data_IF_059218847653
#
_entry.id   IF_059218847653
#
_cell.length_a   1.000
_cell.length_b   1.000
_cell.length_c   1.000
_cell.angle_alpha   90.00
_cell.angle_beta   90.00
_cell.angle_gamma   90.00
#
_symmetry.space_group_name_H-M   'P 1'
#
loop_
_entity.id
_entity.type
_entity.pdbx_description
1 polymer ?
#
# COMPACT_ATOMS: atom_id res chain seq x y z
N UNK A 1 -21.76 -19.95 3.61
CA UNK A 1 -22.54 -18.76 3.36
C UNK A 1 -21.88 -17.38 4.35
N UNK A 2 -21.76 -16.95 3.40
CA UNK A 2 -21.12 -15.68 3.83
C UNK A 2 -21.93 -13.96 3.69
N UNK A 3 -22.16 -14.06 5.48
CA UNK A 3 -22.97 -12.99 5.59
C UNK A 3 -22.49 -11.61 5.23
N UNK A 4 -21.50 -11.76 4.21
CA UNK A 4 -20.75 -10.49 3.48
C UNK A 4 -21.86 -10.13 2.03
N UNK A 5 -22.58 -11.03 1.54
CA UNK A 5 -23.13 -11.23 0.17
C UNK A 5 -24.50 -10.16 0.29
N UNK A 6 -25.10 -10.44 1.13
CA UNK A 6 -26.23 -10.00 1.09
C UNK A 6 -26.77 -8.35 1.93
N UNK A 7 -25.73 -7.64 2.04
CA UNK A 7 -25.96 -5.96 2.66
C UNK A 7 -25.18 -5.60 1.23
N UNK A 8 -25.07 -5.70 -0.06
CA UNK A 8 -24.77 -4.50 -0.42
C UNK A 8 -25.37 -4.60 -1.66
N UNK A 9 -25.54 -3.62 -2.54
CA UNK A 9 -25.92 -3.04 -3.36
C UNK A 9 -24.80 -3.39 -4.74
N UNK A 10 -24.23 -4.77 -4.40
CA UNK A 10 -22.97 -4.69 -5.28
C UNK A 10 -22.70 -4.78 -6.73
N UNK A 11 -21.70 -4.01 -7.08
CA UNK A 11 -21.70 -4.35 -8.41
C UNK A 11 -20.44 -5.42 -8.59
N UNK A 12 -20.45 -6.28 -9.24
CA UNK A 12 -19.38 -7.01 -9.96
C UNK A 12 -18.68 -6.61 -11.36
N UNK A 13 -17.60 -6.17 -11.02
CA UNK A 13 -16.90 -6.02 -12.72
C UNK A 13 -15.90 -7.10 -12.98
N UNK A 14 -15.99 -7.49 -14.50
CA UNK A 14 -14.65 -8.36 -15.01
C UNK A 14 -13.56 -7.30 -15.47
N UNK A 15 -12.44 -7.26 -14.59
CA UNK A 15 -11.65 -6.76 -15.60
C UNK A 15 -10.11 -7.16 -16.06
N UNK A 16 -9.64 -6.15 -16.95
CA UNK A 16 -8.38 -7.51 -17.91
C UNK A 16 -7.21 -7.09 -17.63
N UNK A 17 -6.20 -7.88 -18.25
CA UNK A 17 -4.68 -7.72 -17.78
C UNK A 17 -4.74 -6.18 -17.98
N UNK A 18 -3.85 -6.06 -17.30
CA UNK A 18 -3.50 -4.06 -17.63
C UNK A 18 -4.52 -2.75 -17.09
N UNK A 19 -5.79 -3.66 -17.32
CA UNK A 19 -6.92 -2.74 -17.09
C UNK A 19 -6.71 -1.66 -15.59
N UNK A 20 -7.04 -0.65 -15.91
CA UNK A 20 -6.93 0.41 -14.45
C UNK A 20 -8.16 0.70 -13.64
N UNK A 21 -8.12 -0.20 -12.62
CA UNK A 21 -9.57 0.02 -11.52
C UNK A 21 -9.45 0.93 -10.56
N UNK A 22 -8.23 1.55 -10.53
CA UNK A 22 -8.06 2.97 -9.86
C UNK A 22 -7.01 3.79 -10.39
N UNK A 23 -7.25 4.92 -10.53
CA UNK A 23 -6.23 6.25 -11.09
C UNK A 23 -5.93 7.15 -10.17
N UNK A 24 -4.58 6.88 -9.85
CA UNK A 24 -4.01 8.38 -8.68
C UNK A 24 -4.67 9.38 -9.20
N UNK A 25 -5.01 10.02 -8.04
CA UNK A 25 -5.58 11.91 -8.33
C UNK A 25 -7.18 11.98 -8.63
N UNK A 26 -7.56 11.07 -8.70
CA UNK A 26 -8.92 10.70 -9.25
C UNK A 26 -9.93 11.06 -7.70
N UNK A 27 -10.78 11.52 -7.66
CA UNK A 27 -11.80 11.72 -6.61
C UNK A 27 -12.66 10.27 -6.47
N UNK A 28 -12.39 9.92 -5.27
CA UNK A 28 -13.15 7.95 -4.88
C UNK A 28 -15.09 8.04 -4.53
N UNK A 29 -14.94 7.29 -5.63
CA UNK A 29 -16.81 6.55 -5.44
C UNK A 29 -16.66 5.65 -5.05
N UNK A 30 -15.83 4.58 -5.59
CA UNK A 30 -15.80 3.34 -4.74
C UNK A 30 -14.63 2.68 -4.03
N UNK A 31 -14.72 1.91 -3.30
CA UNK A 31 -13.98 0.79 -3.00
C UNK A 31 -14.13 -0.52 -3.40
N UNK A 32 -13.27 -1.60 -3.25
CA UNK A 32 -13.46 -2.67 -4.00
C UNK A 32 -12.93 -3.74 -3.19
N UNK A 33 -13.57 -4.92 -3.36
CA UNK A 33 -13.29 -6.47 -3.13
C UNK A 33 -12.36 -6.88 -3.95
N UNK A 34 -11.62 -7.38 -3.87
CA UNK A 34 -10.79 -8.30 -4.95
C UNK A 34 -11.32 -10.03 -4.70
N UNK A 35 -12.24 -10.20 -6.06
CA UNK A 35 -13.02 -11.58 -5.83
C UNK A 35 -11.67 -12.75 -6.92
N UNK A 36 -11.45 -12.44 -7.16
CA UNK A 36 -10.78 -13.07 -8.29
C UNK A 36 -9.84 -12.86 -8.96
N UNK A 37 -8.40 -13.65 -9.20
CA UNK A 37 -7.11 -12.74 -9.44
C UNK A 37 -6.04 -11.83 -9.20
N UNK A 38 -5.63 -10.82 -9.24
CA UNK A 38 -4.12 -10.56 -8.99
C UNK A 38 -4.78 -8.54 -9.35
N UNK A 39 -3.96 -7.84 -8.68
CA UNK A 39 -3.72 -6.28 -8.59
C UNK A 39 -2.60 -5.95 -7.97
N UNK A 40 -2.15 -4.65 -9.23
CA UNK A 40 -0.61 -4.31 -8.64
C UNK A 40 -0.98 -2.67 -7.98
N UNK A 41 -0.73 -2.54 -7.18
CA UNK A 41 -1.03 -1.36 -5.91
C UNK A 41 0.41 -0.08 -6.39
N UNK A 42 0.21 0.90 -7.47
CA UNK A 42 1.88 1.41 -7.95
C UNK A 42 1.26 3.10 -7.52
N UNK A 43 2.31 3.92 -7.06
CA UNK A 43 2.64 5.08 -6.65
C UNK A 43 3.12 5.86 -7.84
N UNK A 44 2.85 6.80 -8.20
CA UNK A 44 3.83 8.04 -9.55
C UNK A 44 4.39 8.65 -8.60
N UNK A 45 5.73 8.70 -8.81
CA UNK A 45 6.77 9.77 -8.55
C UNK A 45 7.84 10.38 -9.51
N UNK A 46 7.53 11.21 -9.70
CA UNK A 46 8.60 12.26 -10.91
C UNK A 46 8.28 11.64 -12.32
N UNK A 47 6.73 10.58 -12.70
CA UNK A 47 6.66 10.33 -13.66
C UNK A 47 7.13 8.62 -13.68
N UNK A 48 7.62 8.20 -12.91
CA UNK A 48 7.84 6.41 -12.64
C UNK A 48 6.83 6.01 -11.45
N UNK A 49 6.68 4.90 -12.02
CA UNK A 49 5.49 4.01 -11.52
C UNK A 49 6.75 3.09 -10.31
N UNK A 50 6.49 3.11 -8.95
CA UNK A 50 6.54 2.20 -8.22
C UNK A 50 5.44 1.50 -7.49
N UNK A 51 6.01 0.02 -7.67
CA UNK A 51 5.25 -1.02 -6.75
C UNK A 51 5.29 -0.49 -5.47
N UNK A 52 3.62 -0.48 -5.12
CA UNK A 52 3.42 -0.57 -3.25
C UNK A 52 3.18 -1.98 -2.72
N UNK A 53 1.45 -2.47 -3.36
CA UNK A 53 1.67 -3.74 -2.58
C UNK A 53 1.47 -4.62 -4.21
N UNK A 54 1.24 -5.70 -3.96
CA UNK A 54 -0.01 -6.66 -4.81
C UNK A 54 -0.75 -7.66 -3.77
N UNK A 55 -2.12 -7.45 -4.34
CA UNK A 55 -3.44 -7.73 -4.19
C UNK A 55 -3.78 -8.93 -4.64
N UNK A 56 -4.35 -9.39 -3.54
CA UNK A 56 -5.05 -10.94 -3.60
C UNK A 56 -6.46 -11.24 -3.62
N UNK A 57 -6.81 -12.00 -4.19
CA UNK A 57 -8.07 -13.10 -3.73
C UNK A 57 -8.95 -12.27 -2.00
N UNK A 58 -9.64 -11.89 -2.12
CA UNK A 58 -10.43 -11.25 -0.43
C UNK A 58 -9.58 -9.82 -0.48
N UNK A 59 -8.68 -9.26 -0.58
CA UNK A 59 -8.25 -7.81 -0.34
C UNK A 59 -9.25 -7.23 -0.44
N UNK A 60 -9.69 -5.97 0.32
CA UNK A 60 -10.55 -4.79 0.33
C UNK A 60 -9.26 -3.58 -0.07
N UNK A 61 -9.20 -2.75 -1.19
CA UNK A 61 -8.89 -1.60 -1.37
C UNK A 61 -9.08 -0.26 -2.09
N UNK A 62 -8.91 0.50 -1.93
CA UNK A 62 -9.46 1.76 -2.71
C UNK A 62 -10.33 2.64 -1.19
N UNK A 63 -10.63 2.07 -0.04
CA UNK A 63 -10.94 2.51 0.98
C UNK A 63 -10.25 3.76 2.63
N UNK A 64 -8.88 3.30 1.49
CA UNK A 64 -8.00 4.53 2.43
C UNK A 64 -8.38 6.10 1.85
N UNK A 65 -8.30 6.19 0.89
CA UNK A 65 -8.87 7.48 0.05
C UNK A 65 -10.47 8.24 0.80
N UNK A 66 -11.77 6.93 1.10
CA UNK A 66 -12.80 7.66 2.08
C UNK A 66 -12.52 7.70 4.00
N UNK A 67 -11.30 7.41 4.29
CA UNK A 67 -11.10 7.53 5.57
C UNK A 67 -10.68 8.84 5.85
N UNK A 68 -9.44 9.32 4.91
CA UNK A 68 -8.75 10.67 4.98
C UNK A 68 -8.84 11.26 4.51
N UNK A 69 -10.63 11.50 3.55
CA UNK A 69 -10.96 12.22 2.59
C UNK A 69 -10.22 13.08 1.49
N UNK A 70 -9.38 12.45 1.08
CA UNK A 70 -8.64 12.65 -0.07
C UNK A 70 -8.23 12.08 -1.58
N UNK A 71 -8.39 12.42 -2.49
CA UNK A 71 -8.18 12.07 -3.90
C UNK A 71 -7.28 10.36 -3.51
N UNK A 72 -7.67 10.04 -4.62
CA UNK A 72 -6.68 8.22 -4.95
C UNK A 72 -5.17 8.77 -4.77
N UNK A 73 -4.10 8.30 -3.71
CA UNK A 73 -2.88 8.39 -3.38
C UNK A 73 -2.40 7.28 -4.57
N UNK A 74 -2.66 6.50 -4.86
CA UNK A 74 -2.24 5.56 -5.40
C UNK A 74 -3.31 4.83 -6.62
N UNK A 75 -2.58 4.18 -7.93
CA UNK A 75 -3.19 3.60 -9.00
C UNK A 75 -3.42 2.39 -8.63
N UNK A 76 -4.12 1.60 -8.79
CA UNK A 76 -4.52 0.02 -8.85
C UNK A 76 -4.91 -0.50 -10.53
N UNK A 77 -3.78 -1.56 -10.76
CA UNK A 77 -4.07 -1.38 -12.06
C UNK A 77 -4.11 -3.30 -12.16
N UNK A 78 -4.87 -4.19 -12.79
CA UNK A 78 -5.34 -5.60 -12.62
C UNK A 78 -4.14 -6.29 -13.04
N UNK A 79 -3.43 -7.27 -12.70
CA UNK A 79 -1.80 -8.26 -13.02
C UNK A 79 -2.73 -9.58 -13.83
N UNK A 80 -2.91 -9.57 -15.15
CA UNK A 80 -3.52 -11.04 -15.14
C UNK A 80 -5.56 -10.52 -15.20
N UNK A 81 -6.23 -11.32 -15.33
CA UNK A 81 -7.88 -11.29 -15.57
C UNK A 81 -7.88 -11.32 -14.42
N UNK A 82 -9.14 -10.19 -13.66
CA UNK A 82 -9.56 -10.33 -12.71
C UNK A 82 -11.04 -9.82 -12.24
N UNK A 83 -11.79 -10.07 -10.84
CA UNK A 83 -12.77 -9.65 -11.09
C UNK A 83 -13.12 -9.06 -9.57
N UNK A 84 -13.70 -7.91 -9.63
CA UNK A 84 -13.50 -6.65 -8.61
C UNK A 84 -15.21 -6.29 -8.06
N UNK A 85 -15.59 -6.31 -6.71
CA UNK A 85 -17.18 -6.32 -6.16
C UNK A 85 -16.72 -4.57 -6.16
N UNK A 86 -17.58 -3.45 -6.21
CA UNK A 86 -17.72 -2.13 -5.74
C UNK A 86 -18.63 -2.31 -4.76
N UNK A 87 -18.40 -1.45 -4.13
CA UNK A 87 -18.52 -0.90 -2.77
C UNK A 87 -18.90 0.75 -2.40
N UNK A 88 -19.62 1.12 -2.30
CA UNK A 88 -20.23 2.50 -3.06
C UNK A 88 -19.56 3.16 -1.37
N UNK A 89 -19.32 4.52 -2.18
CA UNK A 89 -18.74 5.12 -0.53
C UNK A 89 -19.43 5.32 0.89
N UNK A 90 -21.21 5.37 0.39
CA UNK A 90 -21.97 5.76 1.36
C UNK A 90 -22.41 4.19 2.07
N UNK A 91 -22.66 2.78 1.00
CA UNK A 91 -22.30 1.74 1.76
C UNK A 91 -21.18 1.72 2.72
N UNK A 92 -20.02 2.36 2.36
CA UNK A 92 -18.65 1.86 3.12
C UNK A 92 -18.87 2.61 4.29
N UNK A 93 -19.17 3.83 4.19
CA UNK A 93 -19.37 5.14 5.76
C UNK A 93 -20.17 4.68 6.29
N UNK A 94 -21.01 3.81 6.38
CA UNK A 94 -22.46 3.75 6.68
C UNK A 94 -22.15 2.53 7.57
N UNK A 95 -21.01 1.24 7.52
CA UNK A 95 -20.60 0.45 7.94
C UNK A 95 -19.12 0.79 9.47
N UNK A 96 -18.80 2.20 8.60
CA UNK A 96 -17.85 2.75 9.48
C UNK A 96 -18.37 3.77 10.51
N UNK A 97 -19.49 4.27 10.72
CA UNK A 97 -20.23 4.81 11.54
C UNK A 97 -21.02 4.09 12.11
N UNK A 98 -21.14 3.06 11.95
CA UNK A 98 -21.86 2.00 13.31
C UNK A 98 -20.90 1.57 14.30
N UNK A 99 -19.43 1.51 13.91
CA UNK A 99 -18.51 1.33 14.64
C UNK A 99 -18.56 1.84 16.15
N UNK A 100 -18.04 1.63 17.20
CA UNK A 100 -17.33 2.58 18.40
C UNK A 100 -16.33 3.68 18.01
N UNK A 101 -16.67 4.64 18.55
CA UNK A 101 -15.76 5.86 18.36
C UNK A 101 -14.17 5.43 18.08
N UNK A 102 -13.67 5.14 19.27
CA UNK A 102 -12.17 4.88 19.20
C UNK A 102 -11.85 3.53 18.35
N UNK A 103 -12.91 2.77 17.24
CA UNK A 103 -12.38 1.97 16.47
C UNK A 103 -12.64 2.99 15.22
N UNK A 104 -13.49 3.94 15.02
CA UNK A 104 -12.88 4.74 13.97
C UNK A 104 -11.82 5.47 14.05
N UNK A 105 -11.75 6.52 14.89
CA UNK A 105 -10.68 6.90 15.09
C UNK A 105 -9.09 6.25 14.45
N UNK A 106 -8.93 5.21 15.39
CA UNK A 106 -8.08 4.21 15.11
C UNK A 106 -8.00 3.80 13.73
N UNK A 107 -9.27 3.62 12.65
CA UNK A 107 -9.04 3.21 11.60
C UNK A 107 -8.29 4.48 10.21
N UNK A 108 -8.59 5.54 11.02
CA UNK A 108 -8.40 6.86 10.06
C UNK A 108 -7.29 7.24 10.71
N UNK A 109 -6.92 7.19 11.51
CA UNK A 109 -5.11 7.49 11.72
C UNK A 109 -4.47 6.06 11.37
N UNK A 110 -4.63 5.25 11.24
CA UNK A 110 -4.22 4.11 10.70
C UNK A 110 -3.88 4.47 8.64
N UNK A 111 -5.21 4.50 8.13
CA UNK A 111 -5.59 5.28 6.84
C UNK A 111 -4.43 6.47 6.24
N UNK A 112 -4.24 7.25 7.45
CA UNK A 112 -3.27 8.23 6.95
C UNK A 112 -1.97 8.02 7.73
N UNK A 113 -1.67 7.11 8.20
CA UNK A 113 -0.31 6.61 8.59
C UNK A 113 0.50 5.97 7.18
N UNK A 114 -0.51 5.07 6.85
CA UNK A 114 -0.17 4.27 5.61
C UNK A 114 -0.06 4.86 4.60
N UNK A 115 -0.68 6.34 3.97
CA UNK A 115 -0.95 7.18 3.23
C UNK A 115 0.68 8.15 3.18
N UNK A 116 1.02 7.96 4.25
CA UNK A 116 2.60 9.18 4.99
C UNK A 116 3.62 7.59 4.19
N UNK A 117 3.35 6.68 4.82
CA UNK A 117 4.35 5.52 4.50
C UNK A 117 4.92 4.86 3.16
N UNK A 118 3.93 5.08 2.51
CA UNK A 118 3.80 4.83 1.18
C UNK A 118 4.23 5.76 0.25
N UNK A 119 4.09 7.52 0.64
CA UNK A 119 4.45 8.32 0.37
C UNK A 119 6.56 8.74 0.20
N UNK A 120 6.66 8.43 1.33
CA UNK A 120 8.16 8.41 2.10
C UNK A 120 8.52 7.38 1.39
N UNK A 121 8.45 5.91 0.87
CA UNK A 121 8.90 4.42 0.78
C UNK A 121 8.99 4.90 -1.19
N UNK A 122 7.85 5.47 -1.38
CA UNK A 122 7.84 5.85 -2.94
C UNK A 122 9.17 6.69 -3.37
N UNK A 123 9.44 7.69 -2.76
CA UNK A 123 10.66 8.63 -2.79
C UNK A 123 11.62 7.69 -2.81
N UNK A 124 11.48 7.42 -1.62
CA UNK A 124 13.38 6.77 -0.92
C UNK A 124 13.63 5.22 -2.48
N UNK A 125 12.63 4.93 -2.98
CA UNK A 125 12.83 3.98 -4.16
C UNK A 125 13.79 4.64 -5.29
N UNK A 126 12.91 5.72 -5.99
CA UNK A 126 13.12 6.81 -6.87
C UNK A 126 14.22 7.54 -6.51
N UNK A 127 14.61 7.82 -5.47
CA UNK A 127 16.14 8.37 -4.78
C UNK A 127 17.51 7.16 -5.12
N UNK A 128 17.07 6.18 -4.42
CA UNK A 128 18.14 4.87 -5.05
C UNK A 128 18.18 4.69 -5.59
N UNK A 129 16.95 4.60 -7.09
CA UNK A 129 17.59 4.19 -8.32
C UNK A 129 18.62 5.20 -8.85
N UNK A 130 18.54 6.59 -8.55
CA UNK A 130 19.15 7.81 -9.66
C UNK A 130 20.29 7.96 -8.43
N UNK A 131 20.94 6.62 -7.27
CA UNK A 131 21.92 7.33 -6.98
C UNK A 131 23.05 6.26 -7.27
N UNK A 132 24.45 6.65 -7.22
CA UNK A 132 25.34 5.27 -7.54
C UNK A 132 25.75 4.63 -6.30
N UNK A 133 26.23 3.81 -6.34
CA UNK A 133 26.79 2.85 -5.44
C UNK A 133 27.06 3.42 -3.72
N UNK A 134 27.64 4.56 -3.86
CA UNK A 134 28.65 5.10 -3.16
C UNK A 134 27.23 6.03 -2.06
N UNK A 135 26.91 6.63 -2.74
CA UNK A 135 25.19 7.69 -2.58
C UNK A 135 24.36 6.68 -1.52
N UNK A 136 24.13 5.28 -2.66
CA UNK A 136 22.95 4.62 -2.34
C UNK A 136 23.51 3.59 -0.70
N UNK A 137 24.53 4.07 -0.37
CA UNK A 137 25.09 3.07 0.76
C UNK A 137 25.06 4.51 1.87
N UNK A 138 25.08 5.15 1.86
CA UNK A 138 24.77 6.37 3.05
C UNK A 138 23.11 6.55 2.98
N UNK A 139 22.61 6.65 2.18
CA UNK A 139 21.13 6.54 2.24
C UNK A 139 20.82 5.38 3.24
N UNK A 140 20.89 4.26 2.73
CA UNK A 140 20.50 3.09 3.54
C UNK A 140 21.08 3.34 5.19
N UNK A 141 22.12 3.76 4.94
CA UNK A 141 22.52 3.65 6.97
C UNK A 141 21.41 5.20 7.42
N UNK A 142 21.24 6.13 6.58
CA UNK A 142 20.33 7.42 7.01
C UNK A 142 19.25 6.77 7.16
N UNK A 143 18.81 6.08 6.05
CA UNK A 143 17.18 5.23 6.52
C UNK A 143 16.82 4.51 7.69
N UNK A 144 18.02 3.03 8.05
CA UNK A 144 17.82 2.91 8.70
C UNK A 144 17.78 3.52 10.57
N UNK A 145 18.43 4.59 10.37
CA UNK A 145 19.05 5.56 12.03
C UNK A 145 17.15 6.23 11.79
N UNK A 146 16.22 6.25 10.88
CA UNK A 146 15.58 6.84 10.90
C UNK A 146 14.31 5.51 11.40
N UNK A 147 14.29 4.76 10.64
CA UNK A 147 13.41 3.50 10.55
C UNK A 147 13.49 3.01 12.39
N UNK A 148 14.96 3.45 12.83
CA UNK A 148 14.84 2.82 14.32
C UNK A 148 14.09 4.03 15.02
N UNK A 149 13.62 5.07 14.52
CA UNK A 149 12.67 6.28 15.33
C UNK A 149 11.38 6.52 15.30
N UNK A 150 10.58 5.06 14.79
CA UNK A 150 9.47 4.49 14.46
C UNK A 150 9.07 4.08 15.89
N UNK A 151 8.32 4.49 16.55
CA UNK A 151 7.84 3.37 17.55
C UNK A 151 7.49 2.15 17.37
N UNK A 152 8.32 0.92 18.54
CA UNK A 152 7.83 0.19 18.15
C UNK A 152 6.66 -0.53 17.85
N UNK A 153 5.67 0.24 18.53
CA UNK A 153 4.21 -0.06 18.47
C UNK A 153 3.78 0.19 17.05
N UNK A 154 4.28 1.36 16.64
CA UNK A 154 4.13 1.49 14.70
C UNK A 154 4.49 0.22 14.40
N UNK A 155 5.92 0.08 14.22
CA UNK A 155 6.42 -1.49 13.77
C UNK A 155 5.86 -2.49 13.91
N UNK A 156 5.14 -2.97 15.07
CA UNK A 156 3.78 -4.20 15.78
C UNK A 156 2.91 -3.65 14.59
N UNK A 157 2.36 -2.76 13.93
CA UNK A 157 0.83 -2.16 13.64
C UNK A 157 1.22 -2.81 12.35
N UNK A 158 2.78 -2.28 11.64
CA UNK A 158 2.84 -2.60 10.71
C UNK A 158 2.94 -4.08 9.89
N UNK A 159 3.64 -4.66 11.29
CA UNK A 159 3.58 -6.17 10.99
C UNK A 159 2.28 -7.04 11.30
N UNK A 160 1.74 -6.10 12.50
CA UNK A 160 0.26 -6.72 12.52
C UNK A 160 -0.89 -6.57 11.45
N UNK A 161 -0.58 -5.32 10.10
CA UNK A 161 -1.54 -5.65 8.95
C UNK A 161 -0.21 -6.16 7.99
N UNK A 162 0.40 -7.07 7.81
CA UNK A 162 1.34 -7.45 7.08
C UNK A 162 1.49 -8.22 5.97
N UNK A 163 0.28 -8.42 5.52
CA UNK A 163 -0.26 -8.95 4.14
C UNK A 163 0.15 -7.70 3.13
N UNK A 164 -0.07 -6.40 3.51
CA UNK A 164 -0.33 -5.67 2.79
C UNK A 164 1.36 -4.81 2.61
N UNK A 165 1.76 -4.90 3.24
CA UNK A 165 2.79 -4.34 3.53
C UNK A 165 4.58 -4.88 3.60
N UNK A 166 4.15 -6.59 3.62
CA UNK A 166 5.24 -7.15 3.00
C UNK A 166 5.87 -6.57 1.81
N UNK A 167 5.54 -6.42 0.78
CA UNK A 167 6.36 -6.10 -0.29
C UNK A 167 7.44 -4.95 -0.16
N UNK A 168 6.98 -3.46 0.97
CA UNK A 168 7.40 -2.70 0.88
C UNK A 168 8.74 -3.00 2.12
N UNK A 169 8.18 -3.60 3.17
CA UNK A 169 9.26 -4.24 4.52
C UNK A 169 10.03 -5.70 3.93
N UNK A 170 9.68 -6.20 2.87
CA UNK A 170 10.60 -7.08 2.28
C UNK A 170 11.28 -6.40 1.41
N UNK A 171 11.25 -5.30 0.03
CA UNK A 171 11.82 -4.47 -0.38
C UNK A 171 13.04 -3.94 0.87
N UNK A 172 12.83 -3.22 1.80
CA UNK A 172 13.85 -2.92 2.51
C UNK A 172 14.63 -3.84 2.95
N UNK A 173 14.17 -4.89 3.50
CA UNK A 173 15.06 -6.15 3.60
C UNK A 173 16.17 -6.71 2.79
N UNK A 174 15.29 -6.57 1.38
CA UNK A 174 15.67 -6.78 0.34
C UNK A 174 17.44 -5.99 0.10
N UNK A 175 16.95 -4.64 0.29
CA UNK A 175 17.60 -3.43 0.01
C UNK A 175 18.54 -3.54 1.62
N UNK A 176 18.62 -3.93 2.39
CA UNK A 176 19.49 -3.88 3.57
C UNK A 176 20.30 -4.57 3.51
N UNK A 177 19.78 -5.67 3.25
CA UNK A 177 20.57 -7.14 3.04
C UNK A 177 21.94 -7.22 2.18
N UNK A 178 21.37 -6.22 1.10
CA UNK A 178 22.06 -6.32 -0.23
C UNK A 178 23.37 -4.88 -0.02
N UNK A 179 22.89 -4.19 0.97
CA UNK A 179 24.60 -3.10 1.99
C UNK A 179 24.77 -3.98 2.46
N UNK A 180 24.59 -4.73 3.41
CA UNK A 180 25.18 -5.48 4.01
C UNK A 180 26.05 -6.60 3.39
N UNK A 181 25.69 -7.13 2.32
CA UNK A 181 26.54 -8.56 2.00
C UNK A 181 27.73 -7.43 0.54
N UNK A 182 27.98 -6.41 0.35
CA UNK A 182 28.73 -5.09 -0.12
C UNK A 182 29.42 -5.19 0.56
N UNK A 183 29.34 -4.90 2.15
CA UNK A 183 30.11 -4.31 3.22
C UNK A 183 31.03 -5.40 3.73
N UNK A 184 30.69 -6.06 3.53
CA UNK A 184 31.26 -7.52 4.37
C UNK A 184 32.39 -8.06 2.77
N UNK A 185 32.12 -7.40 1.53
CA UNK A 185 32.85 -7.62 0.62
C UNK A 185 33.60 -6.46 0.21
N UNK A 186 33.93 -5.28 0.48
CA UNK A 186 34.77 -4.40 0.89
C UNK A 186 35.78 -4.53 2.21
N UNK A 187 35.33 -5.52 3.00
CA UNK A 187 36.35 -5.50 4.12
C UNK A 187 36.82 -6.45 3.91
N UNK A 188 36.64 -7.22 2.68
CA UNK A 188 37.61 -8.44 2.27
C UNK A 188 38.54 -8.62 1.31
N UNK A 189 38.34 -7.18 0.60
CA UNK A 189 39.42 -6.48 -0.25
C UNK A 189 40.16 -5.43 0.03
#
# INVERSE_FOLDING_TARGET
>A
MNIYTELFDSRIKKVKDGEIIIQEGTWPYYAYILKEGKARVLKNVGGKQVLIDLLTEGDIFGEISFLVKTKRTVSVIADGEAIVEMITRDTFMDFVDKLPRNVQTRLCTMASDLTSMSEIYSRLVVLLQNMNAEKKMIAAETFEIEAKKIPEFIRQVITGMDRRHSVAVEGLNKLSFQVERRRIRQLNN
#
